data_IF_577205999184
#
_entry.id   IF_577205999184
#
_cell.length_a   1.000
_cell.length_b   1.000
_cell.length_c   1.000
_cell.angle_alpha   90.00
_cell.angle_beta   90.00
_cell.angle_gamma   90.00
#
_symmetry.space_group_name_H-M   'P 1'
#
loop_
_entity.id
_entity.type
_entity.pdbx_description
1 polymer ?
#
# COMPACT_ATOMS: atom_id res chain seq x y z
N UNK A 1 -8.27 -16.85 -10.97
CA UNK A 1 -9.43 -17.71 -10.56
C UNK A 1 -9.71 -17.81 -9.19
N UNK A 2 -10.69 -17.75 -8.88
CA UNK A 2 -11.36 -17.66 -6.75
C UNK A 2 -11.70 -18.27 -6.61
N UNK A 3 -12.07 -19.07 -5.74
CA UNK A 3 -13.10 -20.03 -5.24
C UNK A 3 -14.65 -19.56 -4.48
N UNK A 4 -15.43 -19.39 -4.21
CA UNK A 4 -16.45 -18.49 -3.40
C UNK A 4 -17.24 -19.32 -2.83
N UNK A 5 -17.19 -18.24 -1.17
CA UNK A 5 -18.04 -19.39 -0.33
C UNK A 5 -19.59 -19.18 -0.68
N UNK A 6 -20.78 -19.53 -0.74
CA UNK A 6 -22.22 -19.62 -0.54
C UNK A 6 -22.23 -20.17 0.32
N UNK A 7 -22.95 -19.43 1.42
CA UNK A 7 -23.96 -19.73 2.65
C UNK A 7 -25.28 -20.07 2.49
N UNK A 8 -25.97 -21.03 2.35
CA UNK A 8 -27.64 -21.17 2.32
C UNK A 8 -28.30 -20.55 3.53
N UNK A 9 -27.93 -20.63 4.22
CA UNK A 9 -28.52 -19.92 5.30
C UNK A 9 -28.73 -18.62 5.27
N UNK A 10 -27.52 -18.14 4.92
CA UNK A 10 -27.58 -16.65 4.55
C UNK A 10 -28.13 -16.42 3.53
N UNK A 11 -28.64 -17.15 2.70
CA UNK A 11 -28.79 -17.09 0.74
C UNK A 11 -27.52 -16.30 0.33
N UNK A 12 -26.54 -16.26 0.48
CA UNK A 12 -24.98 -14.83 0.38
C UNK A 12 -23.98 -15.37 0.06
N UNK A 13 -23.38 -14.92 -0.22
CA UNK A 13 -21.53 -15.10 -0.75
C UNK A 13 -21.18 -14.54 0.70
N UNK A 14 -20.41 -15.46 1.47
CA UNK A 14 -19.93 -14.92 2.34
C UNK A 14 -18.19 -14.95 2.63
N UNK A 15 -17.57 -15.55 1.52
CA UNK A 15 -16.24 -15.42 1.53
C UNK A 15 -15.35 -15.55 0.37
N UNK A 16 -14.38 -15.37 0.43
CA UNK A 16 -13.51 -15.56 -1.39
C UNK A 16 -12.15 -16.53 -0.45
N UNK A 17 -11.95 -17.36 -1.47
CA UNK A 17 -10.55 -18.10 -0.70
C UNK A 17 -9.43 -18.48 -2.65
N UNK A 18 -8.47 -18.09 -1.81
CA UNK A 18 -7.41 -18.43 -3.02
C UNK A 18 -7.26 -19.50 -3.11
N UNK A 19 -7.61 -20.71 -2.85
CA UNK A 19 -7.43 -21.54 -3.54
C UNK A 19 -8.14 -22.16 -4.32
N UNK A 20 -8.16 -23.33 -5.44
CA UNK A 20 -8.81 -24.07 -6.26
C UNK A 20 -8.39 -25.33 -5.97
N UNK A 21 -9.84 -26.31 -5.39
CA UNK A 21 -9.82 -27.80 -5.08
C UNK A 21 -10.59 -28.12 -6.55
N UNK A 22 -10.44 -29.57 -6.81
CA UNK A 22 -11.60 -30.01 -7.79
C UNK A 22 -12.83 -30.88 -7.20
N UNK A 23 -12.82 -31.34 -5.66
CA UNK A 23 -14.06 -31.24 -5.21
C UNK A 23 -13.96 -31.02 -3.61
N UNK A 24 -15.36 -31.03 -3.23
CA UNK A 24 -15.12 -30.96 -1.71
C UNK A 24 -15.86 -32.00 -1.01
N UNK A 25 -15.77 -32.99 -0.09
CA UNK A 25 -16.83 -33.93 0.57
C UNK A 25 -16.55 -33.62 2.25
N UNK A 26 -17.40 -34.08 2.82
CA UNK A 26 -17.09 -33.80 4.48
C UNK A 26 -17.66 -35.56 4.93
N UNK A 27 -16.41 -35.72 6.02
CA UNK A 27 -16.50 -37.04 6.69
C UNK A 27 -16.52 -37.11 7.96
N UNK A 28 -17.31 -37.83 8.83
CA UNK A 28 -17.77 -37.83 10.06
C UNK A 28 -17.42 -36.24 10.27
N UNK A 29 -17.97 -35.40 10.05
CA UNK A 29 -18.09 -33.53 10.55
C UNK A 29 -16.72 -33.01 10.03
N UNK A 30 -15.99 -33.33 10.07
CA UNK A 30 -14.31 -32.93 8.73
C UNK A 30 -14.39 -32.94 7.58
N UNK A 31 -14.06 -31.55 7.08
CA UNK A 31 -14.26 -31.10 5.55
C UNK A 31 -12.74 -31.38 5.33
N UNK A 32 -13.26 -31.80 3.72
CA UNK A 32 -11.79 -32.48 2.95
C UNK A 32 -11.90 -31.64 1.58
N UNK A 33 -11.11 -31.81 1.12
CA UNK A 33 -11.15 -31.44 -0.16
C UNK A 33 -9.81 -31.73 -1.17
N UNK A 34 -10.36 -32.54 -2.43
CA UNK A 34 -9.25 -33.07 -3.29
C UNK A 34 -8.71 -32.29 -4.39
N UNK A 35 -7.42 -32.48 -4.51
CA UNK A 35 -6.95 -31.79 -5.06
C UNK A 35 -5.49 -32.36 -6.36
N UNK A 36 -5.92 -32.68 -7.00
CA UNK A 36 -4.65 -33.13 -8.09
C UNK A 36 -5.28 -34.79 -7.78
N UNK A 37 -6.00 -35.59 -7.01
CA UNK A 37 -6.09 -36.87 -6.81
C UNK A 37 -6.00 -36.93 -5.54
N UNK A 38 -5.28 -35.92 -4.54
CA UNK A 38 -4.88 -35.97 -3.15
C UNK A 38 -6.00 -35.55 -2.24
N UNK A 39 -6.12 -36.34 -0.93
CA UNK A 39 -7.42 -35.72 -0.42
C UNK A 39 -6.67 -34.83 0.86
N UNK A 40 -7.08 -33.66 1.24
CA UNK A 40 -6.60 -32.39 1.66
C UNK A 40 -7.65 -32.62 3.28
N UNK A 41 -7.01 -32.45 4.36
CA UNK A 41 -8.31 -32.03 5.58
C UNK A 41 -8.33 -30.29 5.55
N UNK A 42 -9.61 -30.30 5.82
CA UNK A 42 -9.58 -28.33 5.83
C UNK A 42 -9.53 -28.23 7.44
N UNK A 43 -8.99 -27.05 7.68
CA UNK A 43 -8.90 -26.51 8.95
C UNK A 43 -8.40 -28.01 10.33
N UNK A 44 -7.69 -28.35 9.72
CA UNK A 44 -6.03 -29.00 10.87
C UNK A 44 -5.37 -28.75 11.46
N UNK A 45 -6.17 -28.56 12.94
CA UNK A 45 -5.21 -27.61 14.31
C UNK A 45 -3.72 -28.24 14.35
N UNK A 46 -3.60 -29.38 13.61
CA UNK A 46 -2.33 -29.76 14.36
C UNK A 46 -1.45 -29.43 13.41
N UNK A 47 -1.58 -28.77 11.97
CA UNK A 47 -0.68 -27.54 10.89
C UNK A 47 -0.39 -26.51 11.80
N UNK A 48 1.32 -26.31 11.81
CA UNK A 48 1.54 -25.34 12.73
C UNK A 48 1.88 -23.65 11.72
N UNK A 49 1.17 -24.24 10.49
CA UNK A 49 1.05 -23.35 9.68
C UNK A 49 0.09 -22.84 8.79
N UNK A 50 -1.10 -21.50 9.53
CA UNK A 50 -2.14 -21.44 8.71
C UNK A 50 -2.11 -20.99 7.50
N UNK A 51 -3.16 -21.04 6.79
CA UNK A 51 -3.79 -20.64 4.96
C UNK A 51 -2.85 -21.03 4.32
N UNK A 52 -2.60 -22.42 4.36
CA UNK A 52 -1.61 -23.02 3.64
C UNK A 52 -2.53 -24.12 2.72
N UNK A 53 -2.99 -24.10 1.73
CA UNK A 53 -3.70 -25.06 1.07
C UNK A 53 -2.92 -25.58 -0.37
N UNK A 54 -2.69 -26.39 -0.46
CA UNK A 54 -2.42 -27.36 -0.99
C UNK A 54 -0.86 -27.59 -1.16
N UNK A 55 0.00 -26.97 0.03
CA UNK A 55 1.20 -26.48 0.03
C UNK A 55 1.80 -25.29 -0.61
N UNK A 56 0.83 -24.36 -0.99
CA UNK A 56 1.16 -22.86 -1.46
C UNK A 56 0.35 -22.00 -0.32
N UNK A 57 1.14 -21.43 0.65
CA UNK A 57 0.52 -20.45 1.88
C UNK A 57 0.25 -19.01 1.31
N UNK A 58 -0.87 -18.52 1.53
CA UNK A 58 -1.34 -17.36 0.81
C UNK A 58 -1.94 -16.27 1.82
N UNK A 59 -1.64 -15.10 2.05
CA UNK A 59 -2.01 -14.03 2.90
C UNK A 59 -3.36 -14.28 2.96
N UNK A 60 -4.60 -14.05 4.42
CA UNK A 60 -5.47 -13.29 5.20
C UNK A 60 -5.51 -11.93 4.37
N UNK A 61 -6.87 -11.69 3.89
CA UNK A 61 -7.15 -10.10 3.63
C UNK A 61 -8.40 -9.95 3.75
N UNK A 62 -8.50 -8.69 4.26
CA UNK A 62 -9.73 -8.40 4.44
C UNK A 62 -10.17 -6.88 3.57
N UNK A 63 -11.22 -6.60 2.64
CA UNK A 63 -11.19 -5.27 2.29
C UNK A 63 -12.54 -4.96 2.65
N UNK A 64 -12.69 -3.50 3.20
CA UNK A 64 -13.94 -2.30 3.71
C UNK A 64 -13.59 -1.08 3.58
N UNK A 65 -14.62 -0.73 3.82
CA UNK A 65 -14.77 1.16 3.30
C UNK A 65 -15.45 2.12 4.80
N UNK A 66 -14.41 2.95 4.63
CA UNK A 66 -14.94 4.03 5.98
C UNK A 66 -15.57 4.83 4.84
N UNK A 67 -16.93 4.84 4.69
CA UNK A 67 -17.55 6.21 4.60
C UNK A 67 -18.73 6.89 5.16
N UNK A 68 -18.63 7.11 6.46
CA UNK A 68 -19.14 8.05 7.53
C UNK A 68 -18.99 9.39 7.13
N UNK A 69 -20.76 9.85 7.05
CA UNK A 69 -20.92 11.61 6.25
C UNK A 69 -20.53 10.84 4.88
N UNK A 70 -21.38 10.19 3.72
CA UNK A 70 -21.07 10.45 2.59
C UNK A 70 -20.81 11.67 1.90
N UNK A 71 -21.20 12.91 2.37
CA UNK A 71 -21.71 13.95 1.07
C UNK A 71 -19.95 14.89 1.70
N UNK A 72 -19.54 14.92 2.46
CA UNK A 72 -18.30 16.00 3.00
C UNK A 72 -17.22 15.00 2.69
N UNK A 73 -16.03 15.72 2.33
CA UNK A 73 -14.75 15.50 2.17
C UNK A 73 -14.06 15.09 3.88
N UNK A 74 -13.73 14.41 4.06
CA UNK A 74 -12.85 13.92 5.11
C UNK A 74 -11.35 13.81 5.25
N UNK A 75 -10.57 13.82 5.82
CA UNK A 75 -9.29 13.78 6.36
C UNK A 75 -8.95 12.43 7.65
N UNK A 76 -8.23 11.30 7.13
CA UNK A 76 -7.84 10.02 7.81
C UNK A 76 -7.12 10.84 8.78
N UNK A 77 -6.95 10.49 9.85
CA UNK A 77 -5.78 10.88 10.80
C UNK A 77 -5.26 9.87 11.20
N UNK A 78 -5.48 8.42 11.74
CA UNK A 78 -5.05 7.63 12.76
C UNK A 78 -6.04 6.20 11.62
N UNK A 79 -5.06 5.23 11.73
CA UNK A 79 -5.57 3.63 11.72
C UNK A 79 -5.45 2.83 12.98
N UNK A 80 -6.29 2.20 13.98
CA UNK A 80 -6.68 1.32 15.13
C UNK A 80 -6.88 -0.22 14.74
N UNK A 81 -6.13 -0.74 15.31
CA UNK A 81 -6.27 -2.48 15.29
C UNK A 81 -6.81 -2.87 16.39
N UNK A 82 -8.16 -3.19 17.24
CA UNK A 82 -7.89 -4.21 17.89
C UNK A 82 -8.04 -5.60 17.83
N UNK A 83 -7.26 -6.28 17.87
CA UNK A 83 -7.30 -7.40 18.10
C UNK A 83 -5.97 -7.63 18.48
N UNK A 84 -5.17 -9.51 17.99
CA UNK A 84 -4.33 -10.08 18.79
C UNK A 84 -2.59 -9.36 17.59
N UNK A 85 -2.76 -8.84 17.17
CA UNK A 85 -1.60 -8.97 15.99
C UNK A 85 -1.71 -7.61 14.61
N UNK A 86 -0.92 -7.28 14.66
CA UNK A 86 -0.72 -5.69 13.34
C UNK A 86 -0.93 -6.18 11.91
N UNK A 87 -1.38 -5.18 10.96
CA UNK A 87 -1.58 -5.85 9.58
C UNK A 87 -0.77 -4.49 8.45
N UNK A 88 -0.38 -5.36 7.70
CA UNK A 88 -0.20 -4.54 6.46
C UNK A 88 -1.42 -3.95 6.45
N UNK A 89 -1.34 -2.60 5.80
CA UNK A 89 -2.82 -1.73 5.55
C UNK A 89 -2.68 -0.89 4.71
N UNK A 90 -3.20 -0.52 2.99
CA UNK A 90 -3.60 0.01 2.33
C UNK A 90 -4.39 0.59 2.16
N UNK A 91 -4.75 1.71 2.04
CA UNK A 91 -5.79 2.98 2.41
C UNK A 91 -5.89 3.83 1.00
N UNK A 92 -7.09 3.77 0.41
CA UNK A 92 -6.96 4.68 -0.94
C UNK A 92 -8.71 5.31 -0.98
N UNK A 93 -8.32 6.72 -0.90
CA UNK A 93 -9.75 7.60 -1.36
C UNK A 93 -9.83 7.83 -2.81
N UNK A 94 -10.39 8.82 -2.76
CA UNK A 94 -10.71 9.33 -4.32
C UNK A 94 -9.63 10.13 -5.03
N UNK A 95 -8.88 10.50 -3.40
CA UNK A 95 -8.01 11.72 -3.92
C UNK A 95 -6.62 11.13 -3.47
N UNK A 96 -6.67 10.73 -2.43
CA UNK A 96 -5.01 10.50 -1.93
C UNK A 96 -5.27 8.84 -1.52
N UNK A 97 -3.54 8.50 -1.67
CA UNK A 97 -3.53 6.88 -0.98
C UNK A 97 -1.76 6.77 0.22
N UNK A 98 -2.47 5.88 0.85
CA UNK A 98 -1.21 5.62 1.70
C UNK A 98 -0.98 4.12 2.35
N UNK A 99 -0.37 3.75 2.41
CA UNK A 99 0.35 2.67 3.27
C UNK A 99 0.95 2.35 4.60
N UNK A 100 0.48 1.51 5.46
CA UNK A 100 0.98 1.23 7.11
C UNK A 100 1.53 -0.33 6.79
N UNK A 101 2.78 -0.37 7.21
CA UNK A 101 3.48 -1.74 7.47
C UNK A 101 3.25 -1.92 8.83
N UNK A 102 3.44 -3.36 8.83
CA UNK A 102 3.20 -3.85 10.48
C UNK A 102 4.40 -3.07 11.57
N UNK A 103 5.30 -2.65 11.21
CA UNK A 103 5.67 -1.95 12.29
C UNK A 103 5.73 -0.07 12.40
N UNK A 104 4.47 -0.03 11.55
CA UNK A 104 4.17 1.47 11.91
C UNK A 104 3.50 1.31 13.18
N UNK A 105 2.70 0.51 13.21
CA UNK A 105 2.17 0.07 14.56
C UNK A 105 2.71 -0.07 16.40
N UNK A 106 2.45 0.99 17.16
CA UNK A 106 2.74 1.00 18.21
C UNK A 106 1.48 0.16 19.11
N UNK A 107 2.01 -0.92 19.75
CA UNK A 107 0.96 -1.84 20.46
C UNK A 107 0.74 -0.97 22.18
N UNK A 108 -0.49 -0.32 22.12
CA UNK A 108 -1.14 -0.01 23.63
C UNK A 108 -2.14 -0.82 23.86
N UNK A 109 -2.23 -1.27 25.36
CA UNK A 109 -2.57 -2.35 25.77
C UNK A 109 -3.17 -3.16 24.45
N UNK A 110 -4.52 -3.42 24.48
CA UNK A 110 -5.01 -4.42 23.89
C UNK A 110 -4.89 -3.82 22.55
N UNK A 111 -4.82 -2.96 21.73
CA UNK A 111 -4.91 -2.06 20.62
C UNK A 111 -3.53 -1.93 19.69
N UNK A 112 -3.74 -1.86 18.71
CA UNK A 112 -2.36 -1.51 17.66
C UNK A 112 -2.73 0.15 17.02
N UNK A 113 -1.91 0.96 17.57
CA UNK A 113 -2.22 2.40 16.99
C UNK A 113 -1.42 2.74 15.92
N UNK A 114 -1.66 3.29 14.66
CA UNK A 114 -0.78 3.84 14.01
C UNK A 114 -1.08 4.95 13.84
N UNK A 115 -0.17 6.35 13.18
CA UNK A 115 -0.97 7.84 12.79
C UNK A 115 -0.96 7.22 11.00
N UNK A 116 -1.91 7.75 10.18
CA UNK A 116 -1.59 7.78 8.86
C UNK A 116 0.08 8.91 8.11
N UNK A 117 0.33 8.35 7.12
CA UNK A 117 1.24 9.08 6.95
C UNK A 117 0.94 10.03 5.16
N UNK A 118 1.58 10.29 4.75
CA UNK A 118 1.50 11.85 3.93
C UNK A 118 0.70 10.81 2.62
N UNK A 119 0.47 11.19 1.42
CA UNK A 119 0.06 10.83 0.34
C UNK A 119 1.13 10.30 -0.33
N UNK A 120 1.34 9.15 -0.23
CA UNK A 120 1.75 7.81 -1.50
C UNK A 120 0.93 7.92 -3.05
N UNK A 121 0.36 9.13 -3.71
CA UNK A 121 -0.43 8.84 -4.41
C UNK A 121 1.03 8.94 -5.28
N UNK A 122 1.10 8.28 -6.79
CA UNK A 122 2.15 7.99 -7.93
C UNK A 122 1.69 9.33 -8.51
N UNK A 123 2.59 10.13 -8.87
CA UNK A 123 2.55 11.59 -9.79
C UNK A 123 1.80 12.65 -8.94
N UNK A 124 1.76 12.33 -7.79
CA UNK A 124 0.52 13.90 -7.03
C UNK A 124 2.11 14.37 -6.73
N UNK A 125 2.55 15.67 -6.94
CA UNK A 125 3.46 16.36 -6.47
C UNK A 125 2.74 17.57 -5.82
N UNK A 126 1.99 17.58 -5.70
CA UNK A 126 0.76 18.74 -5.03
C UNK A 126 1.71 18.67 -3.52
N UNK A 127 2.02 20.23 -3.02
CA UNK A 127 3.01 20.38 -1.47
C UNK A 127 4.06 19.64 -1.09
N UNK A 128 4.92 19.01 -2.32
CA UNK A 128 6.01 18.44 -1.39
C UNK A 128 7.26 18.27 -2.74
N UNK A 129 6.77 18.99 -4.29
CA UNK A 129 7.92 18.93 -5.25
C UNK A 129 8.31 20.89 -5.26
N UNK A 130 9.33 20.21 -6.45
CA UNK A 130 9.84 22.26 -6.22
C UNK A 130 11.13 21.66 -7.55
N UNK A 131 10.93 22.76 -8.23
CA UNK A 131 12.06 22.78 -9.28
C UNK A 131 13.36 22.44 -9.04
N UNK A 132 14.22 21.87 -9.63
CA UNK A 132 15.62 21.73 -9.95
C UNK A 132 16.13 23.36 -11.04
N UNK A 133 15.51 22.27 -11.83
CA UNK A 133 15.92 22.95 -13.04
C UNK A 133 15.82 22.62 -14.85
N UNK A 134 16.23 23.39 -15.63
CA UNK A 134 16.52 22.65 -16.68
C UNK A 134 17.89 21.93 -17.14
N UNK A 135 17.44 20.74 -17.21
CA UNK A 135 18.47 19.47 -17.24
C UNK A 135 19.56 19.83 -18.63
N UNK A 136 21.05 20.02 -18.57
CA UNK A 136 22.12 20.82 -19.67
C UNK A 136 22.53 19.28 -20.48
N UNK A 137 22.62 18.30 -19.63
CA UNK A 137 22.99 17.46 -20.48
C UNK A 137 22.70 16.10 -19.32
N UNK A 138 23.25 14.59 -19.44
CA UNK A 138 22.59 13.22 -18.96
C UNK A 138 23.79 12.61 -19.14
N UNK A 139 24.60 11.86 -18.29
CA UNK A 139 25.79 10.69 -18.44
C UNK A 139 24.65 9.13 -17.78
N UNK A 140 25.22 8.28 -17.83
CA UNK A 140 25.31 6.86 -17.52
C UNK A 140 23.79 6.83 -16.23
N UNK A 141 24.50 7.60 -15.42
CA UNK A 141 23.51 7.92 -14.21
C UNK A 141 23.48 9.26 -13.58
N UNK A 142 23.84 9.94 -14.03
CA UNK A 142 23.94 11.28 -13.91
C UNK A 142 23.32 12.69 -14.22
N UNK A 143 22.71 13.15 -13.87
CA UNK A 143 21.37 14.82 -14.46
C UNK A 143 22.53 15.84 -14.52
N UNK A 144 23.21 16.70 -15.13
CA UNK A 144 23.87 18.03 -15.26
C UNK A 144 23.04 18.85 -15.48
N UNK A 145 22.95 20.03 -14.31
CA UNK A 145 22.07 21.65 -14.50
C UNK A 145 23.25 22.75 -14.59
N UNK A 146 22.63 23.67 -14.52
CA UNK A 146 23.70 25.05 -13.81
C UNK A 146 23.88 25.57 -12.82
N UNK A 147 23.03 24.88 -12.24
CA UNK A 147 22.98 24.82 -10.47
C UNK A 147 22.13 23.98 -10.07
N UNK A 148 22.36 23.14 -8.85
CA UNK A 148 20.95 22.11 -8.05
C UNK A 148 20.87 22.95 -7.19
N UNK A 149 19.44 22.89 -6.89
CA UNK A 149 18.73 23.70 -5.80
C UNK A 149 19.52 22.93 -4.13
N UNK A 150 19.62 23.92 -3.18
CA UNK A 150 20.17 23.43 -1.99
C UNK A 150 18.95 22.66 -1.05
N UNK A 151 17.89 22.76 -1.50
CA UNK A 151 16.59 21.83 -1.02
C UNK A 151 16.39 20.45 -1.47
N UNK A 152 17.25 20.22 -2.76
CA UNK A 152 17.38 19.44 -3.54
C UNK A 152 18.39 18.07 -2.85
N UNK A 153 17.48 16.62 -1.74
CA UNK A 153 17.72 15.86 -0.63
C UNK A 153 18.27 14.36 -1.48
N UNK A 154 19.57 14.43 -1.04
CA UNK A 154 19.76 12.66 -1.15
C UNK A 154 18.89 11.80 -0.99
N UNK A 155 18.10 10.82 -1.42
CA UNK A 155 16.60 10.49 -1.26
C UNK A 155 15.14 11.20 -2.01
N UNK A 156 15.68 11.80 -2.40
CA UNK A 156 14.40 12.66 -3.08
C UNK A 156 14.03 11.90 -4.23
N UNK A 157 12.87 11.59 -4.78
CA UNK A 157 12.41 11.46 -5.94
C UNK A 157 12.50 12.39 -7.41
N UNK A 158 12.90 11.96 -8.46
CA UNK A 158 13.29 12.76 -9.51
C UNK A 158 12.10 12.92 -10.79
N UNK A 159 11.73 14.01 -11.31
CA UNK A 159 10.61 13.77 -11.94
C UNK A 159 10.99 14.47 -13.56
N UNK A 160 10.97 14.37 -15.08
CA UNK A 160 10.92 15.15 -16.16
C UNK A 160 9.43 15.77 -16.06
N UNK A 161 9.43 16.88 -16.67
CA UNK A 161 8.16 17.28 -16.89
C UNK A 161 8.10 17.06 -18.71
N UNK A 162 7.40 16.51 -18.94
CA UNK A 162 7.10 15.92 -20.79
C UNK A 162 5.84 16.64 -20.98
N UNK A 163 5.65 17.85 -20.82
CA UNK A 163 4.27 18.98 -21.17
C UNK A 163 3.85 19.36 -19.70
N UNK A 164 2.22 18.62 -19.29
CA UNK A 164 1.83 18.97 -17.88
C UNK A 164 2.12 17.30 -17.28
N UNK A 165 3.05 16.44 -17.45
CA UNK A 165 2.82 15.12 -16.94
C UNK A 165 4.09 14.69 -16.09
N UNK A 166 4.21 14.85 -15.12
CA UNK A 166 5.37 14.71 -14.36
C UNK A 166 5.60 13.11 -14.54
N UNK A 167 7.38 12.42 -15.47
CA UNK A 167 7.32 10.85 -15.07
C UNK A 167 8.30 11.32 -14.31
N UNK A 168 8.60 9.90 -13.68
CA UNK A 168 9.44 9.10 -12.87
C UNK A 168 11.04 8.79 -13.43
N UNK A 169 11.86 9.64 -13.28
CA UNK A 169 13.46 9.35 -13.58
C UNK A 169 14.41 8.07 -12.26
N UNK A 170 14.10 8.74 -10.86
CA UNK A 170 14.45 7.93 -9.94
C UNK A 170 14.90 8.54 -8.71
N UNK A 171 15.25 7.50 -7.51
CA UNK A 171 15.53 8.28 -6.51
C UNK A 171 16.73 8.70 -6.76
N UNK A 172 17.40 9.92 -6.01
CA UNK A 172 18.21 10.68 -5.75
C UNK A 172 19.62 9.85 -4.89
N UNK A 173 20.74 9.51 -5.26
CA UNK A 173 21.69 8.91 -4.39
C UNK A 173 22.84 9.73 -4.36
N UNK A 174 23.30 10.82 -5.12
CA UNK A 174 23.96 11.89 -4.99
C UNK A 174 23.90 13.22 -5.54
N UNK A 175 24.63 14.15 -4.79
CA UNK A 175 24.35 15.36 -5.33
C UNK A 175 25.39 16.11 -5.42
N UNK A 176 25.91 17.09 -6.42
CA UNK A 176 26.45 18.53 -6.29
C UNK A 176 26.11 19.57 -6.78
N UNK A 177 26.61 20.80 -6.93
CA UNK A 177 26.34 21.98 -7.22
C UNK A 177 26.03 22.10 -8.76
N UNK A 178 25.92 21.19 -9.24
CA UNK A 178 25.88 20.97 -10.83
C UNK A 178 25.64 19.57 -11.57
N UNK A 179 25.77 18.90 -10.24
CA UNK A 179 25.06 17.04 -10.93
C UNK A 179 23.83 16.58 -9.62
N UNK A 180 23.25 15.49 -10.58
CA UNK A 180 22.22 14.68 -9.59
C UNK A 180 22.58 13.46 -9.97
N UNK A 181 23.52 12.37 -8.92
CA UNK A 181 23.41 10.82 -9.22
C UNK A 181 21.53 10.23 -8.93
N UNK A 182 21.32 9.17 -9.95
CA UNK A 182 20.32 8.43 -9.65
C UNK A 182 20.40 7.24 -9.60
N UNK A 183 19.28 6.18 -9.34
CA UNK A 183 19.91 4.92 -8.79
C UNK A 183 19.39 4.06 -10.21
N UNK A 184 19.31 4.91 -10.73
CA UNK A 184 19.09 4.21 -12.26
C UNK A 184 19.79 4.39 -13.38
N UNK A 185 20.00 3.62 -14.37
CA UNK A 185 20.92 3.96 -15.54
C UNK A 185 19.86 4.74 -16.63
N UNK A 186 20.10 6.27 -17.30
CA UNK A 186 19.52 7.17 -18.09
C UNK A 186 19.47 6.45 -18.99
N UNK A 187 18.89 6.14 -19.70
CA UNK A 187 18.85 5.81 -21.31
C UNK A 187 18.56 6.52 -22.46
N UNK A 188 17.12 7.36 -21.32
CA UNK A 188 16.91 8.68 -22.35
C UNK A 188 17.58 9.73 -22.49
N UNK A 189 17.45 10.57 -23.76
CA UNK A 189 18.14 12.41 -23.40
C UNK A 189 17.39 12.91 -23.05
N UNK A 190 17.33 13.66 -21.46
CA UNK A 190 16.92 14.63 -20.57
C UNK A 190 16.99 16.09 -20.35
N UNK A 191 18.34 16.09 -21.45
CA UNK A 191 19.08 17.87 -22.13
C UNK A 191 17.76 18.58 -22.57
N UNK A 192 17.11 19.77 -22.00
CA UNK A 192 15.99 20.63 -22.50
C UNK A 192 15.11 20.33 -21.25
N UNK A 193 14.99 19.09 -20.90
CA UNK A 193 13.36 19.19 -20.06
C UNK A 193 13.81 19.77 -18.51
N UNK A 194 12.43 20.10 -17.91
CA UNK A 194 12.85 20.68 -16.86
C UNK A 194 12.45 19.79 -15.63
N UNK A 195 13.15 19.80 -14.92
CA UNK A 195 13.03 18.35 -13.61
C UNK A 195 13.14 19.06 -12.38
N UNK A 196 12.24 18.41 -11.97
CA UNK A 196 11.59 18.38 -10.22
C UNK A 196 12.20 17.44 -9.27
N UNK A 197 12.25 17.77 -8.23
CA UNK A 197 12.69 16.95 -7.21
C UNK A 197 11.53 17.25 -5.89
N UNK A 198 11.05 15.84 -5.89
CA UNK A 198 9.84 15.59 -4.49
C UNK A 198 10.55 14.94 -3.58
N UNK A 199 10.30 15.47 -2.55
CA UNK A 199 10.42 15.04 -0.86
C UNK A 199 9.98 13.74 -0.94
N UNK A 200 10.13 12.89 0.16
CA UNK A 200 9.29 11.40 0.34
C UNK A 200 8.06 11.66 0.85
N UNK A 201 6.94 11.15 0.33
CA UNK A 201 5.37 11.63 0.20
C UNK A 201 5.10 11.09 1.62
N UNK A 202 5.93 10.03 1.96
CA UNK A 202 4.99 9.43 3.43
C UNK A 202 5.33 10.00 4.37
N UNK A 203 6.66 11.35 4.40
CA UNK A 203 6.82 12.12 5.27
C UNK A 203 6.14 13.24 5.15
N UNK A 204 6.80 13.58 3.86
CA UNK A 204 6.22 15.20 3.87
C UNK A 204 4.77 15.47 2.79
N UNK A 205 4.40 14.41 2.55
CA UNK A 205 3.09 14.31 1.37
C UNK A 205 1.73 14.96 2.57
N UNK A 206 1.10 15.84 1.77
CA UNK A 206 -0.28 15.88 2.35
C UNK A 206 -0.64 14.81 3.07
N UNK A 207 -1.87 15.42 3.49
CA UNK A 207 -3.09 14.72 4.76
C UNK A 207 -3.67 13.93 3.77
N UNK A 208 -4.09 12.11 3.61
CA UNK A 208 -5.45 11.26 3.31
C UNK A 208 -6.47 11.78 3.48
N UNK A 209 -7.25 12.82 2.66
CA UNK A 209 -7.95 13.10 2.35
C UNK A 209 -9.56 12.52 1.33
N UNK A 210 -10.72 12.86 1.01
CA UNK A 210 -11.09 12.02 0.61
C UNK A 210 -12.98 11.69 0.98
N UNK A 211 -13.77 11.66 0.21
CA UNK A 211 -15.61 11.15 0.33
C UNK A 211 -15.25 9.81 0.92
N UNK A 212 -14.43 9.12 0.97
CA UNK A 212 -14.51 7.32 1.38
C UNK A 212 -13.09 6.77 1.72
N UNK A 213 -12.81 6.06 2.28
CA UNK A 213 -11.87 5.41 2.16
C UNK A 213 -11.80 3.72 2.32
N UNK A 214 -11.34 3.19 1.06
CA UNK A 214 -11.14 1.88 0.87
C UNK A 214 -9.68 1.25 1.35
N UNK A 215 -10.08 0.38 2.11
CA UNK A 215 -8.92 -0.16 2.79
C UNK A 215 -9.19 -2.00 2.91
N UNK A 216 -7.83 -2.31 1.73
CA UNK A 216 -7.11 -3.07 2.20
C UNK A 216 -6.22 -3.64 3.47
N UNK A 217 -6.70 -4.70 4.16
CA UNK A 217 -5.54 -5.27 5.26
C UNK A 217 -5.34 -6.52 4.79
N UNK A 218 -3.50 -7.06 5.05
CA UNK A 218 -3.34 -8.19 4.54
C UNK A 218 -2.49 -8.61 6.02
N UNK A 219 -2.31 -10.00 6.01
CA UNK A 219 -1.93 -10.30 7.25
C UNK A 219 -0.92 -11.85 6.38
N UNK A 220 -0.11 -12.11 7.38
CA UNK A 220 0.83 -12.96 6.31
C UNK A 220 1.52 -13.94 7.22
N UNK A 221 1.02 -14.01 8.92
CA UNK A 221 1.29 -14.69 10.24
C UNK A 221 1.03 -16.20 9.42
N UNK A 222 2.11 -17.28 10.55
CA UNK A 222 1.64 -18.56 10.89
C UNK A 222 0.93 -19.07 11.48
N UNK A 223 0.85 -17.64 12.46
CA UNK A 223 -0.52 -18.37 13.75
C UNK A 223 -1.44 -17.43 13.70
N UNK A 224 -2.52 -18.37 14.17
CA UNK A 224 -3.75 -17.53 14.24
C UNK A 224 -3.99 -16.40 14.71
N UNK A 225 -4.89 -15.31 14.45
CA UNK A 225 -5.20 -13.78 14.56
C UNK A 225 -5.68 -14.14 14.57
N UNK A 226 -6.35 -12.86 15.48
CA UNK A 226 -8.20 -12.35 15.87
C UNK A 226 -7.69 -10.79 15.56
N UNK A 227 -9.13 -10.56 14.81
CA UNK A 227 -9.20 -9.05 14.27
C UNK A 227 -10.63 -9.05 15.31
N UNK A 228 -11.21 -8.02 15.97
CA UNK A 228 -12.20 -7.71 16.38
C UNK A 228 -13.07 -6.59 15.53
N UNK A 229 -12.06 -5.14 15.62
CA UNK A 229 -12.88 -4.18 15.17
C UNK A 229 -11.64 -3.21 14.63
N UNK A 230 -11.55 -2.49 13.53
CA UNK A 230 -10.64 -1.54 12.93
C UNK A 230 -11.52 -0.08 12.85
N UNK A 231 -10.80 0.96 13.85
CA UNK A 231 -10.88 2.28 14.19
C UNK A 231 -10.24 3.21 13.04
N UNK A 232 -11.05 4.38 13.05
CA UNK A 232 -9.85 5.82 12.55
C UNK A 232 -10.38 6.59 13.21
N UNK A 233 -9.45 7.64 13.57
CA UNK A 233 -9.71 8.98 13.85
C UNK A 233 -9.81 9.76 12.20
N UNK A 234 -11.51 9.94 12.20
CA UNK A 234 -11.61 11.04 10.75
C UNK A 234 -12.11 12.50 11.30
N UNK A 235 -11.72 13.49 10.82
CA UNK A 235 -12.12 14.72 11.00
C UNK A 235 -12.68 15.31 9.34
N UNK A 236 -13.59 16.21 10.00
CA UNK A 236 -14.27 17.05 8.27
C UNK A 236 -13.15 17.92 7.49
N UNK A 237 -12.99 18.00 6.51
CA UNK A 237 -12.29 18.69 5.52
C UNK A 237 -12.67 20.11 5.61
N UNK A 238 -12.65 21.45 5.59
CA UNK A 238 -12.85 22.67 5.39
C UNK A 238 -12.50 23.30 4.68
N UNK A 239 -11.88 22.87 3.32
CA UNK A 239 -11.32 23.25 2.34
C UNK A 239 -11.86 23.56 0.99
#
# INVERSE_FOLDING_TARGET
MKTLGFKEKETGWVSFFSFLPDAYLRLGGTAFVIKDGNLWQQNDKSNPIINTFFGVKYPSKINTVFNEAQTDDKIFKTFVIEGSSSWEVEIKTNLTRTSLKTTDFNKKESRYFAYLRGNEQEGDLNGNAQGVGICQSNDSDTLFFKRVSDFTNIGDQLFKLDGDKPILIGDVIGKTEDSIQVNVNLVDRYAGFFILSSKNARVEGDEIRGYYADIEMKNNDDKQVELFAINSNIIKSYV
#
